data_IF_361227782044
#
_entry.id   IF_361227782044
#
_cell.length_a   1.000
_cell.length_b   1.000
_cell.length_c   1.000
_cell.angle_alpha   90.00
_cell.angle_beta   90.00
_cell.angle_gamma   90.00
#
_symmetry.space_group_name_H-M   'P 1'
#
loop_
_entity.id
_entity.type
_entity.pdbx_description
1 polymer ?
#
# COMPACT_ATOMS: atom_id res chain seq x y z
N UNK A 1 -13.16 17.54 31.97
CA UNK A 1 -12.41 16.96 32.27
C UNK A 1 -12.17 15.67 32.33
N UNK A 2 -11.80 14.84 31.03
CA UNK A 2 -10.19 14.96 31.03
C UNK A 2 -10.46 14.84 28.87
N UNK A 3 -10.43 16.05 27.98
CA UNK A 3 -9.76 15.09 27.20
C UNK A 3 -8.11 15.48 27.22
N UNK A 4 -7.55 14.46 27.40
CA UNK A 4 -6.11 14.09 27.04
C UNK A 4 -5.69 13.97 25.75
N UNK A 5 -5.05 14.99 25.44
CA UNK A 5 -4.26 15.48 24.32
C UNK A 5 -3.31 14.10 23.99
N UNK A 6 -3.78 12.78 23.74
CA UNK A 6 -2.77 11.92 23.32
C UNK A 6 -1.61 12.55 22.47
N UNK A 7 -0.66 13.10 22.84
CA UNK A 7 0.23 13.58 21.54
C UNK A 7 0.57 12.53 20.46
N UNK A 8 0.85 12.28 19.73
CA UNK A 8 1.78 11.02 19.08
C UNK A 8 3.16 10.59 19.76
N UNK A 9 3.00 9.80 20.28
CA UNK A 9 4.39 9.72 20.92
C UNK A 9 5.59 9.19 19.49
N UNK A 10 6.10 10.53 19.37
CA UNK A 10 7.40 10.46 17.81
C UNK A 10 7.72 9.07 18.12
N UNK A 11 8.40 8.23 19.66
CA UNK A 11 8.61 7.23 19.74
C UNK A 11 8.37 6.02 19.48
N UNK A 12 7.24 5.89 19.30
CA UNK A 12 5.93 4.41 18.62
C UNK A 12 6.74 4.73 16.89
N UNK A 13 6.68 5.81 16.35
CA UNK A 13 6.53 5.88 15.48
C UNK A 13 7.69 5.43 14.84
N UNK A 14 8.60 5.42 15.23
CA UNK A 14 10.57 4.97 15.26
C UNK A 14 10.49 3.67 15.30
N UNK A 15 9.79 2.89 16.66
CA UNK A 15 9.89 1.61 16.89
C UNK A 15 9.29 0.65 15.35
N UNK A 16 7.75 1.02 14.93
CA UNK A 16 7.30 0.74 14.25
C UNK A 16 8.38 0.79 12.81
N UNK A 17 8.94 2.20 12.37
CA UNK A 17 9.98 2.14 11.67
C UNK A 17 11.34 0.99 11.57
N UNK A 18 11.43 0.79 12.77
CA UNK A 18 12.48 0.30 12.86
C UNK A 18 12.07 -1.24 13.24
N UNK A 19 11.12 -1.68 13.35
CA UNK A 19 10.69 -3.15 12.84
C UNK A 19 10.19 -3.22 11.45
N UNK A 20 10.32 -2.21 10.58
CA UNK A 20 9.78 -1.98 9.05
C UNK A 20 11.44 -2.47 8.45
N UNK A 21 12.00 -2.12 9.05
CA UNK A 21 13.61 -1.92 8.71
C UNK A 21 13.69 -4.00 8.89
N UNK A 22 13.53 -3.83 10.46
CA UNK A 22 14.46 -5.32 10.55
C UNK A 22 13.35 -6.18 9.84
N UNK A 23 11.95 -6.38 9.32
CA UNK A 23 11.43 -7.47 8.53
C UNK A 23 12.23 -7.48 7.08
N UNK A 24 12.87 -6.68 6.64
CA UNK A 24 13.22 -6.64 5.58
C UNK A 24 14.30 -7.01 5.23
N UNK A 25 15.66 -6.96 6.89
CA UNK A 25 16.48 -7.41 6.77
C UNK A 25 16.93 -8.79 7.01
N UNK A 26 16.18 -9.12 8.41
CA UNK A 26 16.14 -10.09 9.21
C UNK A 26 16.15 -11.72 7.78
N UNK A 27 15.15 -11.95 6.74
CA UNK A 27 15.04 -13.37 5.98
C UNK A 27 16.40 -13.26 5.05
N UNK A 28 17.08 -12.08 5.16
CA UNK A 28 18.53 -11.98 4.37
C UNK A 28 19.66 -12.31 5.45
N UNK A 29 19.52 -11.92 6.67
CA UNK A 29 20.30 -12.04 7.95
C UNK A 29 20.58 -13.64 8.32
N UNK A 30 19.37 -14.32 8.63
CA UNK A 30 19.39 -15.41 9.12
C UNK A 30 19.28 -16.41 7.95
N UNK A 31 21.02 -17.37 7.69
CA UNK A 31 21.25 -18.02 6.95
C UNK A 31 20.40 -19.26 7.57
N UNK A 32 19.39 -19.55 8.48
CA UNK A 32 19.06 -20.56 8.47
C UNK A 32 17.63 -20.38 7.96
N UNK A 33 16.79 -21.21 7.12
CA UNK A 33 15.56 -20.84 6.01
C UNK A 33 14.34 -20.86 7.02
N UNK A 34 14.50 -22.10 7.78
CA UNK A 34 13.36 -22.38 8.86
C UNK A 34 13.06 -21.73 9.96
N UNK A 35 14.25 -20.91 10.91
CA UNK A 35 14.21 -19.75 10.88
C UNK A 35 13.69 -18.36 10.78
N UNK A 36 13.78 -18.19 9.15
CA UNK A 36 13.70 -16.89 8.59
C UNK A 36 11.51 -17.15 8.61
N UNK A 37 11.37 -18.73 7.42
CA UNK A 37 10.21 -18.80 7.68
C UNK A 37 9.26 -18.89 8.83
N UNK A 38 9.76 -19.00 9.70
CA UNK A 38 8.96 -19.41 11.60
C UNK A 38 8.73 -17.35 12.05
N UNK A 39 9.82 -16.51 11.72
CA UNK A 39 9.77 -15.40 12.01
C UNK A 39 8.59 -14.84 10.81
N UNK A 40 8.56 -14.90 9.74
CA UNK A 40 7.91 -14.03 8.54
C UNK A 40 6.31 -14.40 8.99
N UNK A 41 6.28 -16.25 9.17
CA UNK A 41 5.07 -16.09 9.21
C UNK A 41 4.47 -15.91 10.69
N UNK A 42 4.61 -15.07 12.02
CA UNK A 42 4.85 -14.27 12.76
C UNK A 42 3.84 -13.09 12.87
N UNK A 43 4.16 -12.54 12.00
CA UNK A 43 3.69 -11.57 11.27
C UNK A 43 2.03 -11.12 10.85
N UNK A 44 1.56 -12.03 9.94
CA UNK A 44 0.31 -12.62 9.73
C UNK A 44 -0.89 -13.53 10.42
N UNK A 45 0.23 -14.13 11.52
CA UNK A 45 -0.68 -14.74 12.99
C UNK A 45 -0.64 -13.48 13.63
N UNK A 46 0.35 -12.48 13.79
CA UNK A 46 0.23 -11.34 14.51
C UNK A 46 -1.09 -10.30 14.43
N UNK A 47 -1.43 -10.33 12.87
CA UNK A 47 -2.53 -9.61 12.10
C UNK A 47 -3.84 -10.56 12.75
N UNK A 48 -3.95 -11.56 12.51
CA UNK A 48 -5.40 -12.90 12.50
C UNK A 48 -5.45 -12.48 14.64
N UNK A 49 -4.48 -12.21 14.84
CA UNK A 49 -4.82 -12.06 16.93
C UNK A 49 -5.08 -10.62 17.03
N UNK A 50 -4.95 -9.65 15.82
CA UNK A 50 -5.27 -8.47 16.69
C UNK A 50 -6.67 -8.05 15.86
N UNK A 51 -7.30 -9.25 15.59
CA UNK A 51 -8.89 -9.15 14.78
C UNK A 51 -8.71 -8.82 13.07
N UNK A 52 -7.29 -8.34 12.29
CA UNK A 52 -7.63 -8.15 11.03
C UNK A 52 -7.33 -9.13 10.28
N UNK A 53 -8.51 -10.30 10.48
CA UNK A 53 -8.41 -11.57 9.96
C UNK A 53 -8.38 -11.27 8.19
N UNK A 54 -9.02 -10.76 7.76
CA UNK A 54 -9.12 -10.60 6.46
C UNK A 54 -7.33 -10.36 5.38
N UNK A 55 -7.28 -9.30 6.23
CA UNK A 55 -5.74 -9.11 5.53
C UNK A 55 -4.38 -9.58 5.59
N UNK A 56 -4.84 -10.68 6.94
CA UNK A 56 -4.11 -11.78 7.35
C UNK A 56 -3.94 -12.92 6.08
N UNK A 57 -5.60 -12.89 6.03
CA UNK A 57 -5.40 -14.02 4.31
C UNK A 57 -5.27 -13.74 3.80
N UNK A 58 -5.47 -12.46 3.00
CA UNK A 58 -4.96 -11.87 1.93
C UNK A 58 -3.41 -11.72 1.74
N UNK A 59 -2.94 -11.24 3.10
CA UNK A 59 -1.46 -11.37 3.04
C UNK A 59 -0.84 -12.91 2.75
N UNK A 60 -1.31 -14.15 3.19
CA UNK A 60 -0.92 -15.25 3.38
C UNK A 60 -1.29 -15.97 1.52
N UNK A 61 -2.71 -15.53 1.41
CA UNK A 61 -3.17 -15.49 -0.45
C UNK A 61 -2.26 -15.13 -1.37
N UNK A 62 -1.89 -13.80 -1.15
CA UNK A 62 -0.76 -13.30 -1.83
C UNK A 62 1.04 -14.06 -1.87
N UNK A 63 1.17 -13.91 -0.46
CA UNK A 63 2.47 -14.75 -0.21
C UNK A 63 2.39 -16.29 -0.91
N UNK A 64 1.34 -17.14 -1.43
CA UNK A 64 1.25 -18.35 -1.84
C UNK A 64 1.05 -18.29 -3.64
N UNK A 65 0.40 -16.78 -3.93
CA UNK A 65 0.09 -16.61 -4.99
C UNK A 65 1.94 -16.05 -5.70
N UNK A 66 2.62 -15.70 -4.88
CA UNK A 66 4.02 -15.09 -5.28
C UNK A 66 4.90 -15.63 -5.87
N UNK A 67 5.09 -17.25 -4.11
CA UNK A 67 5.79 -18.45 -4.40
C UNK A 67 5.69 -19.25 -5.36
N UNK A 68 4.49 -19.45 -5.57
CA UNK A 68 3.73 -20.47 -7.06
C UNK A 68 4.06 -19.85 -8.31
N UNK A 69 4.13 -18.87 -8.33
CA UNK A 69 4.98 -17.62 -9.71
C UNK A 69 6.11 -17.96 -9.90
N UNK A 70 6.78 -17.41 -8.70
CA UNK A 70 8.41 -17.05 -8.40
C UNK A 70 9.42 -18.38 -8.39
N UNK A 71 8.83 -19.47 -7.58
CA UNK A 71 9.57 -20.50 -7.48
C UNK A 71 9.74 -21.68 -9.17
N UNK A 72 8.64 -21.65 -9.79
CA UNK A 72 8.57 -22.04 -11.18
C UNK A 72 9.39 -21.34 -12.45
N UNK A 73 9.48 -19.90 -12.05
CA UNK A 73 10.53 -19.25 -13.11
C UNK A 73 11.99 -19.17 -12.90
N UNK A 74 12.01 -19.51 -11.19
CA UNK A 74 13.39 -19.21 -10.63
C UNK A 74 14.11 -21.03 -11.40
N UNK A 75 12.98 -22.09 -11.12
CA UNK A 75 13.45 -23.28 -12.11
C UNK A 75 13.62 -23.23 -13.46
N UNK A 76 12.90 -22.20 -14.63
CA UNK A 76 12.89 -22.64 -15.60
C UNK A 76 14.14 -21.82 -16.29
N UNK A 77 14.60 -20.54 -15.69
CA UNK A 77 15.59 -19.67 -15.73
C UNK A 77 17.04 -19.95 -14.85
N UNK A 78 17.05 -21.04 -14.25
CA UNK A 78 17.91 -21.03 -13.61
C UNK A 78 18.24 -20.71 -13.08
N UNK A 79 17.54 -19.65 -12.00
CA UNK A 79 18.35 -18.79 -11.21
C UNK A 79 18.21 -19.63 -9.34
N UNK A 80 18.70 -18.48 -8.44
CA UNK A 80 18.82 -19.36 -7.51
C UNK A 80 17.62 -19.59 -6.22
N UNK A 81 17.02 -20.80 -6.03
CA UNK A 81 15.55 -20.77 -5.53
C UNK A 81 15.40 -20.06 -3.89
N UNK A 82 16.82 -20.31 -3.66
CA UNK A 82 16.73 -19.72 -2.38
C UNK A 82 17.20 -18.14 -1.98
N UNK A 83 17.19 -17.70 -2.97
CA UNK A 83 17.29 -16.23 -2.96
C UNK A 83 16.19 -15.48 -3.50
N UNK A 84 15.25 -16.39 -4.41
CA UNK A 84 13.89 -16.03 -4.44
C UNK A 84 13.18 -16.71 -3.47
N UNK A 85 13.20 -17.50 -2.68
CA UNK A 85 12.40 -17.82 -1.62
C UNK A 85 12.86 -17.06 -0.13
N UNK A 86 14.10 -16.49 -0.23
CA UNK A 86 14.11 -15.48 0.69
C UNK A 86 13.21 -14.11 0.79
N UNK A 87 13.60 -13.64 -0.46
CA UNK A 87 12.68 -12.79 -1.67
C UNK A 87 11.14 -13.09 -0.85
N UNK A 88 10.57 -13.67 -1.07
CA UNK A 88 9.07 -13.90 -0.93
C UNK A 88 9.02 -14.13 0.76
N UNK A 89 9.24 -14.55 1.71
CA UNK A 89 9.41 -14.48 2.90
C UNK A 89 9.52 -12.86 3.13
N UNK A 90 10.49 -11.85 2.52
CA UNK A 90 10.52 -10.35 2.94
C UNK A 90 9.29 -9.96 2.61
N UNK A 91 8.79 -10.54 1.24
CA UNK A 91 7.60 -9.80 0.99
C UNK A 91 6.35 -10.03 1.84
N UNK A 92 6.13 -11.40 2.15
CA UNK A 92 5.02 -11.50 3.61
C UNK A 92 5.42 -10.92 4.73
N UNK A 93 6.73 -11.00 5.28
CA UNK A 93 6.93 -9.98 6.63
C UNK A 93 6.69 -8.78 6.19
N UNK A 94 7.12 -7.92 5.59
CA UNK A 94 7.16 -6.72 5.25
C UNK A 94 5.69 -6.09 4.76
N UNK A 95 4.85 -6.64 4.17
CA UNK A 95 3.76 -6.35 3.57
C UNK A 95 2.64 -6.04 5.13
N UNK A 96 3.04 -7.75 5.88
CA UNK A 96 2.12 -8.09 7.20
C UNK A 96 2.31 -6.89 8.05
N UNK A 97 3.92 -6.29 8.65
CA UNK A 97 4.43 -4.71 8.91
C UNK A 97 3.69 -3.80 8.78
N UNK A 98 3.57 -3.84 7.07
CA UNK A 98 3.21 -2.24 6.41
C UNK A 98 1.63 -2.04 6.93
N UNK A 99 0.90 -2.89 7.00
CA UNK A 99 -0.98 -3.01 7.64
C UNK A 99 -0.69 -2.79 9.11
N UNK A 100 0.61 -3.31 9.60
CA UNK A 100 0.31 -3.30 11.39
C UNK A 100 0.27 -1.89 11.57
N UNK A 101 1.64 -0.93 11.01
CA UNK A 101 1.90 0.33 11.05
C UNK A 101 0.98 1.11 10.17
N UNK A 102 0.18 0.71 8.97
CA UNK A 102 -0.87 1.73 8.64
C UNK A 102 -2.46 1.60 9.32
N UNK A 103 -2.66 0.23 10.11
CA UNK A 103 -3.72 0.20 10.96
C UNK A 103 -3.17 0.69 12.31
N UNK A 104 -2.39 0.92 13.05
CA UNK A 104 -2.02 1.76 13.59
C UNK A 104 -1.40 3.44 13.82
N UNK A 105 -1.09 3.50 12.79
CA UNK A 105 -1.10 5.12 12.48
C UNK A 105 -2.27 6.19 12.69
N UNK A 106 -1.55 7.05 13.58
CA UNK A 106 -2.86 7.97 13.84
C UNK A 106 -2.91 9.15 12.71
N UNK A 107 -3.88 9.57 12.44
CA UNK A 107 -4.14 10.20 11.06
C UNK A 107 -3.42 11.76 11.66
N UNK A 108 -3.28 12.10 12.96
CA UNK A 108 -2.74 13.64 13.24
C UNK A 108 -1.03 13.71 12.89
N UNK A 109 -0.67 12.33 12.35
CA UNK A 109 0.70 12.24 11.96
C UNK A 109 0.57 12.75 10.10
N UNK A 110 -0.05 12.49 9.85
CA UNK A 110 -0.09 13.01 8.02
C UNK A 110 -0.53 14.19 8.00
N UNK A 111 -1.47 14.70 9.00
CA UNK A 111 -1.75 16.20 9.40
C UNK A 111 -0.87 16.86 9.60
N UNK A 112 0.73 16.64 10.49
CA UNK A 112 1.79 17.59 10.89
C UNK A 112 2.76 17.37 9.85
N UNK A 113 2.67 16.85 8.76
CA UNK A 113 3.50 16.83 7.35
C UNK A 113 2.76 17.07 5.98
N UNK A 114 2.99 18.62 5.35
CA UNK A 114 2.36 19.47 4.53
C UNK A 114 1.83 18.35 3.50
N UNK A 115 2.74 18.12 2.72
CA UNK A 115 2.97 17.29 1.99
C UNK A 115 2.25 15.72 1.75
N UNK A 116 2.65 15.21 2.96
CA UNK A 116 1.28 13.75 3.02
C UNK A 116 0.11 14.25 3.22
N UNK A 117 -0.34 15.32 3.42
CA UNK A 117 -1.68 16.03 3.55
C UNK A 117 -2.36 16.51 2.55
N UNK A 118 -1.40 17.15 1.80
CA UNK A 118 -2.48 17.49 0.26
C UNK A 118 -2.02 16.52 -0.43
N UNK A 119 -1.31 15.29 -0.69
CA UNK A 119 -1.07 13.78 -0.96
C UNK A 119 -2.73 13.36 -0.76
N UNK A 120 -3.04 13.22 0.24
CA UNK A 120 -4.08 12.74 0.97
C UNK A 120 -5.22 13.05 0.85
N UNK A 121 -5.25 14.45 0.52
CA UNK A 121 -6.72 15.15 0.24
C UNK A 121 -6.65 15.11 -1.28
N UNK A 122 -5.38 14.80 -2.27
CA UNK A 122 -5.60 14.76 -3.48
C UNK A 122 -5.92 13.21 -3.68
N UNK A 123 -5.40 12.11 -2.91
CA UNK A 123 -6.06 10.72 -3.46
C UNK A 123 -7.24 10.58 -3.37
N UNK A 124 -7.70 11.46 -1.92
CA UNK A 124 -9.57 11.22 -1.37
C UNK A 124 -10.63 12.02 -2.96
N UNK A 125 -10.00 12.90 -3.02
CA UNK A 125 -10.64 13.87 -4.12
C UNK A 125 -10.35 12.68 -5.46
N UNK A 126 -9.43 12.20 -5.76
CA UNK A 126 -9.43 11.34 -6.94
C UNK A 126 -10.16 9.95 -6.52
N UNK A 127 -10.42 9.28 -5.83
CA UNK A 127 -10.86 8.23 -5.12
C UNK A 127 -12.39 8.66 -5.35
N UNK A 128 -12.63 10.05 -4.92
CA UNK A 128 -14.34 10.03 -4.71
C UNK A 128 -14.41 10.65 -6.63
N UNK A 129 -14.00 10.63 -7.41
CA UNK A 129 -14.04 11.00 -8.81
C UNK A 129 -14.26 9.52 -9.42
N UNK A 130 -13.65 8.81 -9.20
CA UNK A 130 -13.56 7.70 -9.47
C UNK A 130 -13.97 6.56 -9.21
N UNK A 131 -15.28 6.94 -7.63
CA UNK A 131 -16.29 6.52 -7.23
C UNK A 131 -17.72 7.04 -8.06
N UNK A 132 -17.47 8.29 -8.07
CA UNK A 132 -18.60 8.90 -8.94
C UNK A 132 -18.81 8.06 -10.47
N UNK A 133 -17.34 8.36 -11.18
CA UNK A 133 -17.20 7.52 -12.21
C UNK A 133 -17.93 6.48 -12.49
N UNK A 134 -17.22 5.36 -11.76
CA UNK A 134 -17.74 4.32 -11.40
C UNK A 134 -19.36 3.68 -11.14
N UNK A 135 -20.18 4.78 -10.17
CA UNK A 135 -21.67 4.70 -10.26
C UNK A 135 -22.36 5.01 -11.69
N UNK A 136 -21.48 6.11 -12.29
CA UNK A 136 -21.97 6.26 -13.54
C UNK A 136 -22.55 5.07 -14.27
N UNK A 137 -21.00 4.42 -14.33
CA UNK A 137 -21.00 3.55 -16.05
C UNK A 137 -21.88 2.22 -15.26
N UNK A 138 -21.64 1.89 -14.14
CA UNK A 138 -23.02 0.58 -13.23
C UNK A 138 -24.04 1.13 -13.14
N UNK A 139 -24.61 2.22 -13.48
CA UNK A 139 -26.05 2.86 -13.60
C UNK A 139 -26.39 2.38 -15.23
N UNK A 140 -25.22 2.88 -16.20
CA UNK A 140 -25.39 2.37 -17.42
C UNK A 140 -25.18 0.94 -17.38
N UNK A 141 -25.26 -0.18 -16.86
CA UNK A 141 -25.67 -1.91 -16.82
C UNK A 141 -24.24 -2.07 -17.19
N UNK A 142 -22.73 -0.78 -17.13
CA UNK A 142 -21.65 -1.54 -17.66
C UNK A 142 -21.11 -2.92 -16.09
N UNK A 143 -20.67 -3.76 -17.06
CA UNK A 143 -19.98 -4.69 -16.08
C UNK A 143 -18.87 -5.39 -16.25
N UNK A 144 -18.31 -6.19 -15.96
CA UNK A 144 -16.36 -6.47 -15.81
C UNK A 144 -15.63 -5.72 -15.70
N UNK A 145 -14.14 -6.04 -16.66
CA UNK A 145 -13.19 -5.90 -17.49
C UNK A 145 -13.59 -4.21 -18.10
N UNK A 146 -14.66 -4.67 -19.16
CA UNK A 146 -15.39 -3.26 -19.71
C UNK A 146 -15.46 -1.94 -18.82
N UNK A 147 -16.20 -2.14 -17.92
CA UNK A 147 -16.22 -1.09 -16.85
C UNK A 147 -15.14 -0.14 -16.32
N UNK A 148 -14.02 -1.41 -16.15
CA UNK A 148 -13.04 -1.00 -15.17
C UNK A 148 -12.09 -0.04 -16.71
N UNK A 149 -11.61 -0.64 -17.71
CA UNK A 149 -11.20 -0.43 -18.45
C UNK A 149 -11.44 1.35 -18.95
N UNK A 150 -13.21 1.38 -18.69
CA UNK A 150 -13.71 2.63 -19.00
C UNK A 150 -13.10 3.83 -18.06
N UNK A 151 -13.87 2.87 -16.77
CA UNK A 151 -13.42 3.48 -15.63
C UNK A 151 -12.08 4.36 -15.54
N UNK A 152 -11.00 3.69 -16.01
CA UNK A 152 -9.76 4.28 -16.18
C UNK A 152 -9.20 5.32 -17.24
N UNK A 153 -9.70 5.19 -18.82
CA UNK A 153 -9.65 5.96 -19.24
C UNK A 153 -10.70 6.97 -19.30
N UNK A 154 -11.69 7.24 -18.58
CA UNK A 154 -12.50 8.31 -18.45
C UNK A 154 -11.86 9.30 -17.25
N UNK A 155 -11.12 8.47 -16.51
CA UNK A 155 -10.61 9.14 -15.48
C UNK A 155 -9.23 9.80 -15.19
N UNK A 156 -8.36 9.43 -16.94
CA UNK A 156 -7.32 9.52 -17.63
C UNK A 156 -8.00 11.11 -18.19
N UNK A 157 -8.64 11.42 -18.78
CA UNK A 157 -8.96 12.41 -19.39
C UNK A 157 -9.72 13.22 -18.97
N UNK A 158 -10.08 13.10 -17.60
CA UNK A 158 -11.10 14.29 -16.56
C UNK A 158 -9.61 14.89 -16.12
N UNK A 159 -8.54 13.95 -15.61
CA UNK A 159 -7.36 14.50 -15.62
C UNK A 159 -6.66 15.45 -15.90
N UNK A 160 -6.70 15.11 -16.98
CA UNK A 160 -5.73 16.09 -18.26
C UNK A 160 -6.59 17.33 -18.29
N UNK A 161 -7.85 17.14 -18.50
CA UNK A 161 -8.83 18.89 -18.47
C UNK A 161 -8.73 19.35 -16.96
N UNK A 162 -8.33 18.64 -16.00
CA UNK A 162 -8.01 19.31 -14.77
C UNK A 162 -6.85 19.88 -14.69
N UNK A 163 -5.89 19.20 -15.60
CA UNK A 163 -3.82 20.19 -15.68
C UNK A 163 -4.32 20.96 -16.94
N UNK A 164 -4.89 21.22 -17.90
CA UNK A 164 -4.93 21.95 -18.72
C UNK A 164 -5.82 23.04 -18.34
N UNK A 165 -6.73 22.76 -17.37
CA UNK A 165 -7.74 24.33 -17.01
C UNK A 165 -7.02 25.06 -15.62
N UNK A 166 -5.95 23.99 -15.03
CA UNK A 166 -5.32 24.60 -13.81
C UNK A 166 -3.90 25.34 -14.12
N UNK A 167 -3.24 24.75 -15.65
CA UNK A 167 -2.45 25.85 -15.99
C UNK A 167 -3.05 27.15 -16.89
N UNK A 168 -4.32 27.09 -17.34
CA UNK A 168 -4.71 28.09 -17.50
C UNK A 168 -5.23 29.22 -16.38
N UNK A 169 -5.48 29.17 -15.26
CA UNK A 169 -6.04 29.75 -14.32
C UNK A 169 -4.96 30.12 -13.64
N UNK A 170 -3.60 29.02 -13.43
CA UNK A 170 -2.39 29.91 -13.14
C UNK A 170 -1.93 30.86 -14.18
N UNK A 171 -1.85 30.53 -15.55
CA UNK A 171 -1.12 31.80 -16.42
C UNK A 171 -2.28 32.55 -16.31
N UNK A 172 -3.08 32.56 -16.18
CA UNK A 172 -4.42 33.81 -15.66
C UNK A 172 -4.17 34.86 -14.81
N UNK A 173 -3.30 33.99 -14.11
CA UNK A 173 -2.64 34.86 -12.48
C UNK A 173 -1.56 35.04 -12.42
N UNK A 174 -0.83 35.23 -13.62
CA UNK A 174 0.72 35.59 -14.18
C UNK A 174 1.90 34.64 -13.52
N UNK A 175 1.42 33.87 -13.11
CA UNK A 175 1.89 32.58 -12.89
C UNK A 175 2.59 31.27 -13.69
N UNK A 176 3.92 31.44 -14.56
CA UNK A 176 4.46 30.77 -15.24
C UNK A 176 4.67 29.39 -15.49
N UNK A 177 4.55 28.47 -15.82
CA UNK A 177 4.62 27.14 -15.40
C UNK A 177 5.62 26.96 -16.71
N UNK A 178 7.00 26.49 -16.38
CA UNK A 178 7.41 26.03 -18.02
C UNK A 178 7.53 24.18 -17.71
#
# INVERSE_FOLDING_TARGET
>A
MFRERYRPRKDVFYIELIAMAISIAFPYIVKDIIVATIYSFLYPLTLAILGLRKSSLYTLASYALLTLFLIPMAVVFHGDIENVYRFTLVALSTLSIGILILSTLHPTIFRNNIYLYLLAIMLNNTLKEVRDIATVFRAKGEQGLKLYTRIIITSIIITFTKIETLIDSLKARGIEIE
#
